data_IF_028761570584
#
_entry.id   IF_028761570584
#
_cell.length_a   1.000
_cell.length_b   1.000
_cell.length_c   1.000
_cell.angle_alpha   90.00
_cell.angle_beta   90.00
_cell.angle_gamma   90.00
#
_symmetry.space_group_name_H-M   'P 1'
#
loop_
_entity.id
_entity.type
_entity.pdbx_description
1 polymer ?
#
# COMPACT_ATOMS: atom_id res chain seq x y z
N UNK A 1 -42.62 62.36 31.99
CA UNK A 1 -43.39 61.17 32.19
C UNK A 1 -43.18 60.64 30.32
N UNK A 2 -42.85 59.49 30.68
CA UNK A 2 -42.36 58.37 29.24
C UNK A 2 -43.74 58.43 28.40
N UNK A 3 -43.29 57.83 27.17
CA UNK A 3 -43.60 56.71 26.69
C UNK A 3 -42.84 56.12 25.44
N UNK A 4 -42.07 54.99 25.96
CA UNK A 4 -41.91 53.83 25.16
C UNK A 4 -41.24 53.39 23.32
N UNK A 5 -41.37 52.11 23.56
CA UNK A 5 -40.45 51.98 22.16
C UNK A 5 -39.93 52.12 21.52
N UNK A 6 -39.07 51.29 20.62
CA UNK A 6 -38.96 50.03 20.03
C UNK A 6 -37.56 49.59 19.90
N UNK A 7 -37.24 48.19 20.05
CA UNK A 7 -36.81 47.40 19.63
C UNK A 7 -36.54 47.11 18.69
N UNK A 8 -34.78 47.36 17.97
CA UNK A 8 -34.57 46.53 16.60
C UNK A 8 -33.04 45.61 16.93
N UNK A 9 -33.32 44.30 17.52
CA UNK A 9 -31.95 43.76 17.42
C UNK A 9 -31.62 43.01 16.18
N UNK A 10 -30.58 43.57 15.68
CA UNK A 10 -30.18 42.76 14.36
C UNK A 10 -29.05 41.63 14.38
N UNK A 11 -29.61 40.50 14.75
CA UNK A 11 -29.66 39.54 14.65
C UNK A 11 -28.84 38.72 13.63
N UNK A 12 -27.67 39.08 13.13
CA UNK A 12 -27.03 38.27 12.07
C UNK A 12 -26.88 37.31 12.12
N UNK A 13 -27.15 36.33 11.98
CA UNK A 13 -26.54 34.56 11.39
C UNK A 13 -25.97 34.15 10.98
N UNK A 14 -24.66 34.35 11.31
CA UNK A 14 -23.50 33.76 10.10
C UNK A 14 -23.67 32.61 10.01
N UNK A 15 -24.11 31.07 9.55
CA UNK A 15 -24.36 30.06 8.88
C UNK A 15 -23.24 29.84 8.31
N UNK A 16 -22.33 29.10 9.42
CA UNK A 16 -21.37 28.12 8.87
C UNK A 16 -21.85 26.94 8.39
N UNK A 17 -21.73 27.05 7.01
CA UNK A 17 -21.72 26.03 5.85
C UNK A 17 -20.90 24.88 6.37
N UNK A 18 -20.85 23.73 7.39
CA UNK A 18 -19.62 22.82 7.50
C UNK A 18 -19.57 21.92 5.86
N UNK A 19 -19.20 22.48 5.30
CA UNK A 19 -18.41 21.59 3.97
C UNK A 19 -17.95 20.87 4.48
N UNK A 20 -18.38 19.44 4.59
CA UNK A 20 -18.58 18.15 4.89
C UNK A 20 -18.13 17.19 3.87
N UNK A 21 -16.34 17.51 3.79
CA UNK A 21 -16.01 16.62 2.40
C UNK A 21 -16.38 15.28 2.49
N UNK A 22 -17.26 14.63 1.75
CA UNK A 22 -17.21 13.24 1.37
C UNK A 22 -16.08 12.71 1.29
N UNK A 23 -14.94 12.03 2.22
CA UNK A 23 -13.47 11.40 1.91
C UNK A 23 -14.36 10.29 1.30
N UNK A 24 -14.50 9.89 -0.31
CA UNK A 24 -14.69 8.97 -0.20
C UNK A 24 -13.87 7.62 -0.43
N UNK A 25 -14.27 6.53 0.51
CA UNK A 25 -13.68 5.88 0.87
C UNK A 25 -12.77 4.65 -0.07
N UNK A 26 -11.74 5.91 -0.01
CA UNK A 26 -10.67 4.82 -1.60
C UNK A 26 -10.71 2.95 -0.53
N UNK A 27 -10.91 2.41 -1.72
CA UNK A 27 -11.14 1.36 -1.33
C UNK A 27 -9.50 0.85 -2.24
N UNK A 28 -8.55 0.99 -1.73
CA UNK A 28 -7.36 0.22 -1.46
C UNK A 28 -7.34 -1.65 -2.08
N UNK A 29 -7.21 -0.97 -3.91
CA UNK A 29 -7.70 -2.61 -4.12
C UNK A 29 -6.42 -3.31 -4.75
N UNK A 30 -6.02 -4.29 -3.92
CA UNK A 30 -4.77 -4.91 -4.41
C UNK A 30 -5.07 -6.01 -4.51
N UNK A 31 -4.64 -6.36 -5.49
CA UNK A 31 -4.30 -7.37 -6.78
C UNK A 31 -3.30 -8.19 -6.23
N UNK A 32 -3.13 -10.09 -6.21
CA UNK A 32 -2.21 -10.92 -5.59
C UNK A 32 -1.38 -10.98 -7.30
N UNK A 33 -0.13 -10.60 -7.71
CA UNK A 33 0.72 -10.66 -8.45
C UNK A 33 1.05 -11.97 -8.87
N UNK A 34 1.42 -12.84 -9.97
CA UNK A 34 1.86 -14.13 -10.18
C UNK A 34 3.45 -13.85 -10.96
N UNK A 35 4.58 -13.62 -10.51
CA UNK A 35 5.65 -13.61 -10.72
C UNK A 35 6.12 -14.31 -11.89
N UNK A 36 5.67 -15.98 -11.85
CA UNK A 36 6.59 -17.40 -12.56
C UNK A 36 8.10 -17.57 -12.36
N UNK A 37 8.71 -17.29 -12.70
CA UNK A 37 10.30 -16.98 -12.96
C UNK A 37 10.96 -16.01 -12.44
N UNK A 38 9.95 -15.30 -11.86
CA UNK A 38 10.95 -13.63 -11.35
C UNK A 38 10.12 -12.04 -11.75
N UNK A 39 9.52 -12.69 -12.82
CA UNK A 39 9.13 -11.18 -13.67
C UNK A 39 7.66 -11.33 -13.99
N UNK A 40 7.22 -9.92 -13.92
CA UNK A 40 5.55 -9.62 -14.18
C UNK A 40 5.48 -8.33 -14.60
N UNK A 41 4.72 -8.14 -15.57
CA UNK A 41 4.19 -6.76 -16.08
C UNK A 41 2.80 -6.72 -15.66
N UNK A 42 2.09 -5.16 -14.79
CA UNK A 42 1.65 -4.53 -14.51
C UNK A 42 1.25 -3.28 -15.08
N UNK A 43 0.49 -2.97 -15.73
CA UNK A 43 -0.02 -1.80 -16.56
C UNK A 43 1.29 -1.50 -17.17
N UNK A 44 1.75 -0.27 -16.91
CA UNK A 44 2.99 0.25 -17.49
C UNK A 44 4.09 -0.04 -16.41
N UNK A 45 4.21 -0.89 -15.42
CA UNK A 45 5.20 -1.39 -14.53
C UNK A 45 5.60 -2.95 -15.58
N UNK A 46 6.97 -3.06 -15.24
CA UNK A 46 8.00 -4.53 -15.02
C UNK A 46 8.65 -4.92 -13.85
N UNK A 47 8.13 -5.32 -12.92
CA UNK A 47 8.71 -6.06 -12.44
C UNK A 47 9.57 -7.02 -11.94
N UNK A 48 10.75 -6.84 -11.70
CA UNK A 48 12.22 -8.44 -11.75
C UNK A 48 11.58 -8.32 -10.19
N UNK A 49 12.02 -9.54 -9.32
CA UNK A 49 12.11 -10.04 -8.42
C UNK A 49 13.14 -11.18 -8.02
N UNK A 50 14.30 -10.97 -9.54
CA UNK A 50 15.46 -11.67 -9.31
C UNK A 50 14.81 -12.97 -9.24
N UNK A 51 16.25 -13.82 -9.53
CA UNK A 51 16.04 -15.20 -9.57
C UNK A 51 14.63 -16.08 -8.81
N UNK A 52 14.36 -16.71 -9.03
CA UNK A 52 13.37 -17.60 -8.40
C UNK A 52 14.06 -19.02 -8.19
N UNK A 53 13.48 -19.75 -6.72
CA UNK A 53 13.79 -20.64 -5.92
C UNK A 53 14.23 -21.99 -7.18
N UNK A 54 12.61 -22.28 -7.79
CA UNK A 54 12.77 -23.14 -8.48
C UNK A 54 12.58 -22.60 -10.16
N UNK A 55 12.79 -23.49 -10.72
CA UNK A 55 12.68 -23.00 -12.13
C UNK A 55 11.31 -23.16 -13.19
N UNK A 56 10.18 -24.19 -12.37
CA UNK A 56 8.68 -24.10 -13.09
C UNK A 56 8.12 -23.80 -11.91
N UNK A 57 8.42 -23.78 -10.99
CA UNK A 57 6.90 -23.61 -9.75
C UNK A 57 7.48 -22.57 -8.58
N UNK A 58 8.62 -21.81 -8.96
CA UNK A 58 9.29 -21.12 -8.06
C UNK A 58 7.95 -20.75 -6.55
N UNK A 59 8.75 -20.45 -5.25
CA UNK A 59 7.63 -19.96 -3.58
C UNK A 59 8.42 -18.82 -3.86
N UNK A 60 9.85 -18.84 -3.67
CA UNK A 60 10.77 -17.90 -3.13
C UNK A 60 11.39 -16.99 -4.43
N UNK A 61 12.10 -15.60 -4.63
CA UNK A 61 12.76 -14.99 -5.81
C UNK A 61 13.99 -14.28 -4.30
N UNK A 62 15.22 -14.03 -5.00
CA UNK A 62 16.36 -13.52 -4.15
C UNK A 62 16.36 -12.03 -4.25
N UNK A 63 15.59 -11.45 -5.13
CA UNK A 63 15.56 -9.90 -4.93
C UNK A 63 17.06 -9.80 -5.54
N UNK A 64 17.65 -8.42 -5.46
CA UNK A 64 16.40 -7.03 -5.18
C UNK A 64 15.69 -6.88 -6.42
N UNK A 65 14.14 -6.42 -5.78
CA UNK A 65 13.34 -5.93 -6.56
C UNK A 65 14.03 -4.74 -8.10
N UNK A 66 13.69 -4.97 -8.94
CA UNK A 66 14.18 -3.73 -10.17
C UNK A 66 12.88 -3.86 -10.61
N UNK A 67 12.14 -2.59 -10.81
CA UNK A 67 11.30 -1.86 -11.43
C UNK A 67 11.51 -1.28 -12.60
N UNK A 68 10.65 -1.18 -13.24
CA UNK A 68 11.10 -0.74 -14.59
C UNK A 68 9.66 0.19 -15.48
N UNK A 69 9.53 1.20 -15.82
CA UNK A 69 8.15 1.83 -16.60
C UNK A 69 8.30 1.99 -18.10
N UNK A 70 7.40 1.62 -18.48
CA UNK A 70 7.12 2.01 -20.24
C UNK A 70 7.83 2.80 -20.14
N UNK A 71 8.19 4.44 -19.54
CA UNK A 71 8.70 5.77 -20.39
C UNK A 71 10.46 5.09 -20.26
N UNK A 72 10.65 4.26 -19.84
CA UNK A 72 12.06 4.44 -19.63
C UNK A 72 13.38 4.08 -18.31
N UNK A 73 12.41 4.96 -17.51
CA UNK A 73 12.97 4.78 -15.99
C UNK A 73 12.65 4.07 -15.47
N UNK A 74 13.86 3.26 -14.59
CA UNK A 74 13.98 2.16 -13.80
C UNK A 74 14.54 2.69 -12.59
N UNK A 75 14.75 1.80 -11.48
CA UNK A 75 14.51 1.92 -10.04
C UNK A 75 15.09 0.26 -9.62
N UNK A 76 16.16 0.20 -8.57
CA UNK A 76 15.77 -0.42 -7.78
C UNK A 76 15.42 -0.66 -6.01
N UNK A 77 14.62 -1.09 -5.69
CA UNK A 77 14.23 -1.33 -4.18
C UNK A 77 15.68 -1.51 -3.19
N UNK A 78 15.81 -0.93 -1.99
CA UNK A 78 16.60 -1.55 -1.24
C UNK A 78 17.28 -2.82 -1.05
N UNK A 79 18.21 -3.26 -1.27
CA UNK A 79 18.85 -4.52 -1.20
C UNK A 79 18.41 -5.28 0.23
N UNK A 80 17.98 -4.18 1.45
CA UNK A 80 17.79 -5.40 2.74
C UNK A 80 16.18 -5.74 2.16
N UNK A 81 15.62 -5.26 1.28
CA UNK A 81 13.99 -5.72 1.10
C UNK A 81 14.61 -7.32 -0.05
N UNK A 82 15.16 -8.46 0.40
CA UNK A 82 15.50 -9.20 -0.58
C UNK A 82 14.94 -10.71 0.48
N UNK A 83 15.19 -12.27 -0.44
CA UNK A 83 14.68 -13.03 -0.23
C UNK A 83 12.97 -13.38 -0.28
N UNK A 84 12.39 -12.88 -1.28
CA UNK A 84 10.78 -12.46 -1.12
C UNK A 84 9.72 -13.98 -1.41
N UNK A 85 9.18 -13.52 -0.68
CA UNK A 85 7.78 -15.29 -0.53
C UNK A 85 6.77 -14.42 -1.40
N UNK A 86 5.99 -15.74 -1.95
CA UNK A 86 4.36 -15.05 -2.09
C UNK A 86 3.79 -15.29 -0.45
N UNK A 87 2.62 -13.97 -0.95
CA UNK A 87 1.98 -13.55 -1.79
C UNK A 87 2.85 -12.14 -1.88
N UNK A 88 2.70 -11.47 -3.39
CA UNK A 88 3.19 -10.41 -3.45
C UNK A 88 2.04 -9.67 -4.10
N UNK A 89 1.42 -8.72 -3.92
CA UNK A 89 0.49 -7.52 -3.82
C UNK A 89 0.77 -6.12 -4.85
N UNK A 90 -0.43 -5.90 -5.37
CA UNK A 90 0.33 -4.50 -6.59
C UNK A 90 -1.49 -3.69 -6.56
N UNK A 91 -1.53 -2.74 -5.17
CA UNK A 91 -2.19 -1.77 -5.74
C UNK A 91 -2.47 -1.22 -7.49
N UNK A 92 -3.66 -0.92 -8.15
CA UNK A 92 -3.75 -0.97 -9.22
C UNK A 92 -2.97 0.79 -9.78
N UNK A 93 -1.81 0.98 -8.94
CA UNK A 93 -1.72 2.58 -9.05
C UNK A 93 0.18 1.78 -8.99
N UNK A 94 0.55 2.11 -7.62
CA UNK A 94 1.90 1.83 -7.90
C UNK A 94 2.49 1.55 -6.03
N UNK A 95 1.82 0.73 -5.72
CA UNK A 95 1.76 0.32 -4.11
C UNK A 95 2.22 -1.26 -3.99
N UNK A 96 2.97 -2.06 -3.94
CA UNK A 96 3.59 -3.07 -4.06
C UNK A 96 3.77 -3.56 -2.42
N UNK A 97 2.98 -4.38 -2.41
CA UNK A 97 3.57 -5.21 -0.91
C UNK A 97 4.43 -6.65 -1.18
N UNK A 98 5.17 -6.47 -0.35
CA UNK A 98 6.15 -8.24 -0.43
C UNK A 98 6.27 -8.04 0.64
N UNK A 99 6.72 -9.46 0.67
CA UNK A 99 6.76 -10.34 1.89
C UNK A 99 8.70 -11.19 1.83
N UNK A 100 9.43 -10.55 2.85
CA UNK A 100 10.62 -11.27 3.05
C UNK A 100 11.07 -12.00 4.08
N UNK A 101 11.61 -13.02 4.09
CA UNK A 101 11.85 -14.07 5.22
C UNK A 101 13.09 -14.49 5.40
N UNK A 102 13.39 -15.01 6.75
CA UNK A 102 14.24 -15.15 7.99
C UNK A 102 14.38 -16.40 8.63
N UNK A 103 14.66 -17.56 8.13
CA UNK A 103 14.16 -18.88 8.91
C UNK A 103 12.61 -18.65 9.10
N UNK A 104 11.87 -18.59 10.66
CA UNK A 104 10.70 -18.38 10.24
C UNK A 104 9.88 -17.19 10.71
N UNK A 105 10.86 -16.06 10.71
CA UNK A 105 10.12 -14.61 10.70
C UNK A 105 10.11 -13.77 9.22
N UNK A 106 9.08 -13.18 9.40
CA UNK A 106 8.49 -12.62 7.91
C UNK A 106 8.72 -11.06 8.67
N UNK A 107 8.74 -9.96 7.07
CA UNK A 107 8.39 -9.10 7.46
C UNK A 107 7.98 -8.51 6.08
N UNK A 108 6.55 -7.30 6.04
CA UNK A 108 6.27 -7.19 4.72
C UNK A 108 6.45 -5.76 4.84
N UNK A 109 6.75 -5.51 3.57
CA UNK A 109 7.09 -3.94 3.38
C UNK A 109 6.34 -3.27 2.04
N UNK A 110 5.62 -2.29 2.46
CA UNK A 110 4.70 -1.35 1.91
C UNK A 110 6.32 -0.37 0.81
N UNK A 111 5.54 -0.68 -0.72
CA UNK A 111 7.25 0.34 -1.65
C UNK A 111 6.28 0.83 -2.51
N UNK A 112 6.90 2.29 -2.90
CA UNK A 112 6.26 2.97 -4.27
C UNK A 112 6.96 2.27 -5.37
N UNK A 113 6.26 1.48 -6.05
CA UNK A 113 6.91 0.79 -7.57
C UNK A 113 7.39 1.99 -8.38
N UNK A 114 7.13 3.15 -8.29
CA UNK A 114 7.28 4.66 -8.81
C UNK A 114 8.94 4.94 -8.74
N UNK A 115 9.24 5.33 -7.30
CA UNK A 115 10.58 5.62 -6.55
C UNK A 115 10.87 4.50 -6.08
N UNK A 116 10.80 3.42 -5.92
CA UNK A 116 11.47 1.95 -5.49
C UNK A 116 11.54 2.74 -3.85
N UNK A 117 10.71 3.45 -3.36
CA UNK A 117 11.01 3.85 -2.07
C UNK A 117 9.97 2.68 -1.31
N UNK A 118 10.26 2.86 -0.09
CA UNK A 118 10.14 1.87 1.03
C UNK A 118 8.83 2.46 1.91
N UNK A 119 7.95 2.89 1.96
CA UNK A 119 7.01 3.59 2.78
C UNK A 119 6.08 2.85 3.80
N UNK A 120 6.35 1.94 3.97
CA UNK A 120 6.32 1.36 5.61
C UNK A 120 6.26 -0.02 5.41
N UNK A 121 6.94 -0.71 6.51
CA UNK A 121 7.19 -2.06 7.11
C UNK A 121 7.20 -2.19 8.47
N UNK A 122 6.44 -3.87 8.45
CA UNK A 122 6.06 -4.20 9.65
C UNK A 122 7.04 -4.40 10.55
N UNK A 123 6.47 -4.68 11.87
CA UNK A 123 7.53 -5.59 12.95
C UNK A 123 7.12 -7.04 12.29
N UNK A 124 8.48 -7.78 12.94
CA UNK A 124 8.79 -9.01 12.30
C UNK A 124 7.36 -10.28 13.11
N UNK A 125 7.50 -10.77 12.60
CA UNK A 125 5.92 -11.68 12.47
C UNK A 125 6.45 -13.18 12.22
N UNK A 126 5.83 -14.22 12.80
CA UNK A 126 5.09 -15.56 12.38
C UNK A 126 4.08 -15.99 11.99
N UNK A 127 3.81 -16.70 10.67
CA UNK A 127 2.52 -17.21 10.05
C UNK A 127 2.29 -16.81 8.68
N UNK A 128 1.26 -16.49 8.29
CA UNK A 128 0.82 -16.10 6.92
C UNK A 128 0.52 -14.62 6.74
N UNK A 129 0.85 -14.25 5.42
CA UNK A 129 0.33 -13.18 5.23
C UNK A 129 -0.96 -12.90 4.35
N UNK A 130 -1.86 -12.44 4.37
CA UNK A 130 -3.08 -12.19 4.02
C UNK A 130 -3.66 -10.94 3.69
N UNK A 131 -4.62 -10.53 2.38
CA UNK A 131 -4.98 -9.23 2.10
C UNK A 131 -6.54 -9.30 1.86
N UNK A 132 -7.42 -8.83 2.96
CA UNK A 132 -8.78 -8.71 2.87
C UNK A 132 -9.84 -7.98 2.91
N UNK A 133 -10.06 -7.56 2.32
CA UNK A 133 -11.24 -6.00 2.08
C UNK A 133 -10.74 -4.69 2.88
N UNK A 134 -9.32 -4.40 2.27
CA UNK A 134 -8.26 -3.37 2.99
C UNK A 134 -8.07 -3.48 4.04
N UNK A 135 -7.47 -5.08 4.94
CA UNK A 135 -7.15 -5.34 6.07
C UNK A 135 -5.91 -5.98 5.41
N UNK A 136 -4.83 -5.77 6.19
CA UNK A 136 -4.05 -6.88 6.14
C UNK A 136 -3.69 -7.42 7.26
N UNK A 137 -3.49 -8.61 6.93
CA UNK A 137 -3.34 -9.85 8.22
C UNK A 137 -1.76 -10.25 8.23
N UNK A 138 -0.77 -10.20 8.70
CA UNK A 138 0.18 -10.45 9.39
C UNK A 138 0.28 -11.47 10.59
N UNK A 139 0.22 -12.58 10.46
CA UNK A 139 0.18 -13.33 11.10
C UNK A 139 -1.10 -13.48 11.80
N UNK A 140 -0.87 -12.95 13.51
CA UNK A 140 -2.40 -12.91 14.32
C UNK A 140 -2.69 -11.37 14.19
N UNK A 141 -1.80 -10.10 13.66
CA UNK A 141 -1.97 -9.48 13.54
C UNK A 141 -2.76 -8.68 12.51
N UNK A 142 -3.89 -7.43 12.44
CA UNK A 142 -4.32 -6.96 11.64
C UNK A 142 -4.45 -5.66 11.49
N UNK A 143 -3.99 -5.02 9.93
CA UNK A 143 -3.80 -3.95 9.83
C UNK A 143 -4.41 -3.32 8.98
N UNK A 144 -5.50 -2.06 9.13
CA UNK A 144 -6.17 -1.60 8.27
C UNK A 144 -5.38 -0.69 7.31
N UNK A 145 -5.39 -0.35 5.92
CA UNK A 145 -5.02 0.49 5.03
C UNK A 145 -5.67 1.94 5.27
N UNK A 146 -4.91 2.89 4.88
CA UNK A 146 -4.84 4.19 5.29
C UNK A 146 -5.21 4.68 4.02
N UNK A 147 -5.43 6.37 4.44
CA UNK A 147 -6.40 6.71 2.83
C UNK A 147 -5.11 7.03 1.99
N UNK A 148 -3.52 6.32 1.91
CA UNK A 148 -2.66 6.55 1.12
C UNK A 148 -2.38 4.70 0.31
N UNK A 149 -3.36 4.00 0.85
CA UNK A 149 -2.97 2.35 0.44
C UNK A 149 -2.05 1.66 1.05
N UNK A 150 -1.51 2.32 2.24
CA UNK A 150 -0.19 1.81 3.15
C UNK A 150 -1.26 1.36 4.47
N UNK A 151 -0.64 0.38 4.83
CA UNK A 151 -1.04 -0.21 6.43
C UNK A 151 -0.71 0.31 7.32
#
# INVERSE_FOLDING_TARGET
>A
MMPYTSRIAALVAIGWLLLASAEAAQTCHYVVLDPRAGKVSAGKLTIDLGQGDDATAPRSWQGPIAIAQSGGTSCTVDSDVSILERPIYLDGKSHLLVTTYSGSNRVVFAIDATTCRVLWRSKPFVGSVRLKAGVLQTGKQRTKFGSHCTP
#
